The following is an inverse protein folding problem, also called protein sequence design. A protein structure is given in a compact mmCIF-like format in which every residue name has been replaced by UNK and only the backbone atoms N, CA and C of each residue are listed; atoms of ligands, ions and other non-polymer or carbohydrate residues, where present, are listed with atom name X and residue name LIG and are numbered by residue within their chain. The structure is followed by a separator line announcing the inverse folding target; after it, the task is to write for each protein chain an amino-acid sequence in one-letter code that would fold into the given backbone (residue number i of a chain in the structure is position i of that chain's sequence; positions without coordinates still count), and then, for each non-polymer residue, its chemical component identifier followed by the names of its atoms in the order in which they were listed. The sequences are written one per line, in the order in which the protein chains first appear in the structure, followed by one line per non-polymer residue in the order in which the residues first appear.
data_IF_403093595061
#
_entry.id   IF_403093595061
#
_cell.length_a   1.000
_cell.length_b   1.000
_cell.length_c   1.000
_cell.angle_alpha   90.00
_cell.angle_beta   90.00
_cell.angle_gamma   90.00
#
_symmetry.space_group_name_H-M   'P 1'
#
loop_
_entity.id
_entity.type
_entity.pdbx_description
1 polymer ?
#
# COMPACT_ATOMS: atom_id res chain seq x y z
N UNK A 1 -7.26 -23.74 -13.05
CA UNK A 1 -8.73 -23.12 -13.22
C UNK A 1 -7.78 -22.06 -14.01
N UNK A 2 -8.83 -21.19 -14.57
CA UNK A 2 -8.49 -20.44 -15.29
C UNK A 2 -8.95 -19.06 -13.96
N UNK A 3 -7.87 -18.22 -13.88
CA UNK A 3 -7.84 -16.93 -12.85
C UNK A 3 -9.30 -16.56 -13.42
N UNK A 4 -10.00 -15.88 -11.74
CA UNK A 4 -11.20 -14.97 -12.20
C UNK A 4 -10.50 -13.61 -12.17
N UNK A 5 -10.74 -12.88 -13.01
CA UNK A 5 -10.58 -11.71 -13.44
C UNK A 5 -11.37 -10.62 -12.76
N UNK A 6 -11.71 -11.04 -11.66
CA UNK A 6 -12.49 -10.32 -10.47
C UNK A 6 -11.13 -9.17 -10.01
N UNK A 7 -11.36 -7.70 -10.41
CA UNK A 7 -10.26 -7.02 -10.39
C UNK A 7 -10.69 -6.68 -8.60
N UNK A 8 -9.32 -6.33 -8.02
CA UNK A 8 -9.58 -5.77 -6.79
C UNK A 8 -10.22 -4.81 -6.58
N UNK A 9 -11.45 -4.51 -5.70
CA UNK A 9 -11.96 -3.37 -5.36
C UNK A 9 -11.37 -2.09 -5.22
N UNK A 10 -11.81 -0.61 -5.46
CA UNK A 10 -10.65 0.47 -5.63
C UNK A 10 -10.54 0.57 -3.88
N UNK A 11 -9.47 0.35 -4.04
CA UNK A 11 -8.92 0.48 -2.24
C UNK A 11 -7.86 1.61 -2.50
N UNK A 12 -8.56 2.76 -1.25
CA UNK A 12 -7.91 3.71 -0.64
C UNK A 12 -7.11 3.76 0.89
N UNK A 13 -6.00 4.06 0.39
CA UNK A 13 -4.86 4.02 2.03
C UNK A 13 -5.91 4.02 3.41
N UNK A 14 -6.95 5.12 3.29
CA UNK A 14 -7.75 4.90 4.41
C UNK A 14 -8.73 3.85 3.90
N UNK A 15 -8.56 3.23 5.85
CA UNK A 15 -10.32 2.42 5.52
C UNK A 15 -10.98 2.99 5.75
N UNK A 16 -12.05 2.54 5.46
CA UNK A 16 -13.21 2.86 5.83
C UNK A 16 -14.03 3.02 7.03
N UNK A 17 -13.84 2.23 7.97
CA UNK A 17 -14.43 2.34 8.87
C UNK A 17 -13.48 3.79 9.73
N UNK A 18 -12.22 4.06 9.29
CA UNK A 18 -11.93 5.66 10.03
C UNK A 18 -12.51 6.57 9.41
N UNK A 19 -13.26 6.63 8.21
CA UNK A 19 -13.90 7.47 7.53
C UNK A 19 -15.26 7.49 8.16
N UNK A 20 -15.99 6.37 8.30
CA UNK A 20 -16.98 6.27 8.90
C UNK A 20 -17.63 6.69 10.66
N UNK A 21 -16.06 6.64 11.12
CA UNK A 21 -15.80 7.19 12.51
C UNK A 21 -15.58 8.44 12.41
N UNK A 22 -14.86 9.12 11.64
CA UNK A 22 -14.74 10.78 11.15
C UNK A 22 -16.28 11.25 10.81
N UNK A 23 -16.36 10.91 10.04
CA UNK A 23 -18.13 10.96 9.24
C UNK A 23 -18.93 11.48 10.51
N UNK A 24 -18.88 10.81 11.70
CA UNK A 24 -19.78 11.19 13.03
C UNK A 24 -19.27 11.84 13.66
N UNK A 25 -18.15 12.99 14.00
CA UNK A 25 -17.68 13.77 14.26
C UNK A 25 -18.69 14.89 14.57
N UNK A 26 -18.48 15.44 15.75
CA UNK A 26 -19.63 16.57 15.94
C UNK A 26 -19.02 17.84 15.29
N UNK A 27 -17.76 17.73 15.28
CA UNK A 27 -17.07 19.28 14.49
C UNK A 27 -17.33 19.17 13.23
N UNK A 28 -17.81 19.78 12.61
CA UNK A 28 -18.47 19.39 11.09
C UNK A 28 -16.93 19.81 10.23
N UNK A 29 -15.93 20.64 10.47
CA UNK A 29 -14.84 20.26 9.66
C UNK A 29 -13.69 19.50 9.32
N UNK A 30 -14.40 18.37 10.24
CA UNK A 30 -14.00 16.57 10.53
C UNK A 30 -14.73 15.75 9.61
N UNK A 31 -16.31 15.92 9.99
CA UNK A 31 -17.36 15.36 9.48
C UNK A 31 -17.25 15.49 7.90
N UNK A 32 -17.32 16.90 7.54
CA UNK A 32 -17.86 17.28 6.22
C UNK A 32 -17.10 16.39 5.37
N UNK A 33 -15.72 16.81 5.59
CA UNK A 33 -14.30 16.04 4.75
C UNK A 33 -14.50 14.29 4.38
N UNK A 34 -14.81 13.65 5.74
CA UNK A 34 -15.21 12.45 5.76
C UNK A 34 -16.01 11.76 5.03
N UNK A 35 -17.09 12.25 5.03
CA UNK A 35 -18.29 11.91 4.50
C UNK A 35 -18.20 12.28 2.63
N UNK A 36 -17.68 13.60 2.27
CA UNK A 36 -17.37 13.29 0.90
C UNK A 36 -16.34 12.29 0.29
N UNK A 37 -15.22 12.25 1.17
CA UNK A 37 -14.61 11.26 0.84
C UNK A 37 -15.31 9.78 0.49
N UNK A 38 -16.21 9.50 1.39
CA UNK A 38 -16.87 8.41 1.38
C UNK A 38 -17.57 8.10 0.45
N UNK A 39 -18.31 8.97 -0.24
CA UNK A 39 -19.17 9.56 -1.48
C UNK A 39 -17.72 9.11 -2.55
N UNK A 40 -17.24 10.54 -2.63
CA UNK A 40 -15.65 9.67 -3.40
C UNK A 40 -15.79 8.54 -4.03
N UNK A 41 -15.19 7.92 -2.78
CA UNK A 41 -14.81 7.03 -2.61
C UNK A 41 -15.81 5.50 -3.35
N UNK A 42 -17.02 5.63 -2.80
CA UNK A 42 -18.24 5.12 -3.35
C UNK A 42 -18.24 5.05 -4.64
N UNK A 43 -18.31 6.02 -5.39
CA UNK A 43 -18.59 6.40 -6.78
C UNK A 43 -17.19 5.51 -7.47
N UNK A 44 -16.29 5.81 -6.89
CA UNK A 44 -14.99 4.88 -7.83
C UNK A 44 -15.19 4.04 -7.61
N UNK A 45 -15.18 2.69 -6.39
CA UNK A 45 -15.50 1.56 -6.50
C UNK A 45 -16.87 1.33 -7.32
N UNK A 46 -17.73 1.66 -7.67
CA UNK A 46 -18.96 1.57 -8.48
C UNK A 46 -18.55 1.52 -9.67
N UNK A 47 -17.72 2.65 -10.34
CA UNK A 47 -16.91 2.76 -11.80
C UNK A 47 -16.14 1.55 -11.75
N UNK A 48 -15.53 1.31 -11.10
CA UNK A 48 -14.51 0.21 -11.24
C UNK A 48 -15.32 -1.30 -11.34
N UNK A 49 -16.44 -1.46 -10.57
CA UNK A 49 -17.06 -3.13 -10.80
C UNK A 49 -17.81 -2.84 -11.93
N UNK A 50 -18.67 -1.58 -12.52
CA UNK A 50 -19.48 -1.45 -13.65
C UNK A 50 -18.32 -1.50 -15.19
N UNK A 51 -16.75 -1.61 -14.72
CA UNK A 51 -15.56 -1.88 -15.94
C UNK A 51 -15.85 -3.28 -16.30
N UNK A 52 -16.35 -3.58 -17.55
CA UNK A 52 -16.30 -5.03 -18.16
C UNK A 52 -15.15 -5.89 -17.92
N UNK A 53 -14.05 -5.01 -18.10
CA UNK A 53 -12.35 -5.89 -17.47
C UNK A 53 -12.05 -5.04 -16.66
N UNK A 54 -11.97 -5.69 -15.45
CA UNK A 54 -10.54 -5.06 -14.40
C UNK A 54 -9.70 -4.15 -15.41
N UNK A 55 -9.29 -3.57 -15.37
CA UNK A 55 -8.36 -2.50 -15.60
C UNK A 55 -6.86 -3.34 -14.85
N UNK A 56 -6.47 -4.25 -16.03
CA UNK A 56 -4.98 -4.67 -16.26
C UNK A 56 -4.63 -3.44 -16.28
N UNK A 57 -3.43 -2.60 -15.37
CA UNK A 57 -2.89 -1.97 -16.05
C UNK A 57 -2.06 -1.94 -17.24
N UNK A 58 -3.17 -1.07 -18.13
CA UNK A 58 -2.99 -1.09 -19.87
C UNK A 58 -2.70 0.16 -19.77
N UNK A 59 -1.21 0.53 -20.67
CA UNK A 59 -0.76 1.74 -20.88
C UNK A 59 -2.01 2.85 -21.80
N UNK A 60 -2.13 3.57 -21.35
CA UNK A 60 -2.92 4.85 -21.97
C UNK A 60 -2.61 4.52 -23.53
N UNK A 61 -3.67 4.64 -24.08
CA UNK A 61 -3.44 4.50 -26.12
C UNK A 61 -2.27 5.67 -26.27
N UNK A 62 -1.14 5.42 -26.59
CA UNK A 62 -0.39 5.75 -27.42
C UNK A 62 1.06 6.43 -26.17
N UNK A 63 0.89 5.55 -24.78
CA UNK A 63 1.60 5.78 -24.02
C UNK A 63 2.81 4.40 -24.05
N UNK A 64 4.01 4.59 -24.04
CA UNK A 64 4.86 3.73 -24.16
C UNK A 64 5.83 3.28 -23.35
N UNK A 65 6.07 1.71 -23.49
CA UNK A 65 6.72 1.57 -22.26
C UNK A 65 8.17 1.91 -22.43
N UNK A 66 8.51 2.62 -21.35
CA UNK A 66 10.04 3.31 -21.24
C UNK A 66 11.11 1.47 -21.49
N UNK A 67 12.71 1.93 -21.87
CA UNK A 67 13.61 1.48 -21.68
C UNK A 67 13.40 0.32 -19.88
N UNK A 68 14.27 -0.23 -20.19
CA UNK A 68 13.99 -1.16 -18.56
C UNK A 68 15.05 -0.22 -18.06
N UNK A 69 15.00 0.14 -16.30
CA UNK A 69 15.51 0.76 -15.63
C UNK A 69 15.50 2.32 -15.79
N UNK A 70 14.32 2.62 -16.64
CA UNK A 70 14.22 4.03 -16.67
C UNK A 70 13.11 4.20 -16.68
N UNK A 71 12.67 4.74 -15.42
CA UNK A 71 11.33 5.12 -14.87
C UNK A 71 9.99 6.10 -16.54
N UNK A 72 8.99 6.18 -16.53
CA UNK A 72 8.05 7.38 -16.91
C UNK A 72 7.23 7.52 -16.66
N UNK A 73 7.42 9.09 -15.77
CA UNK A 73 6.36 9.40 -14.76
C UNK A 73 5.68 10.44 -15.59
N UNK A 74 4.37 10.75 -15.44
CA UNK A 74 3.79 11.93 -15.48
C UNK A 74 2.74 12.40 -14.11
N UNK A 75 3.06 13.13 -13.88
CA UNK A 75 2.09 14.30 -12.31
C UNK A 75 1.61 15.12 -13.47
N UNK A 76 0.04 15.30 -12.90
CA UNK A 76 -1.13 15.65 -13.53
C UNK A 76 -1.52 16.48 -12.18
N UNK A 77 -2.48 17.56 -12.30
CA UNK A 77 -3.08 18.73 -11.36
C UNK A 77 -4.75 18.20 -11.80
N UNK A 78 -5.18 17.91 -10.76
CA UNK A 78 -6.93 17.57 -10.91
C UNK A 78 -7.83 19.13 -10.81
N UNK A 79 -6.85 20.01 -10.39
CA UNK A 79 -7.26 21.27 -9.68
C UNK A 79 -8.38 21.44 -8.96
N UNK A 80 -8.87 20.39 -8.05
CA UNK A 80 -9.62 20.17 -7.29
C UNK A 80 -11.24 19.63 -7.77
N UNK A 81 -10.99 19.49 -8.63
CA UNK A 81 -11.84 18.36 -9.68
C UNK A 81 -12.15 16.85 -9.34
N UNK A 82 -12.43 16.49 -9.70
CA UNK A 82 -12.75 14.65 -9.41
C UNK A 82 -12.09 14.41 -11.05
N UNK A 83 -12.31 15.24 -11.67
CA UNK A 83 -11.94 14.52 -13.24
C UNK A 83 -10.35 14.25 -13.42
N UNK A 84 -10.24 12.70 -14.03
CA UNK A 84 -8.96 12.74 -14.51
C UNK A 84 -8.20 12.44 -15.58
N UNK A 85 -7.04 11.97 -16.05
CA UNK A 85 -5.95 12.79 -14.91
C UNK A 85 -6.06 13.95 -14.76
N UNK A 86 -6.75 14.66 -15.36
CA UNK A 86 -6.19 16.39 -15.23
C UNK A 86 -5.38 17.28 -16.12
N UNK A 87 -4.86 18.04 -15.29
CA UNK A 87 -4.11 18.61 -16.30
C UNK A 87 -2.53 18.66 -15.87
N UNK A 88 -1.69 18.14 -16.79
CA UNK A 88 -0.14 17.73 -16.72
C UNK A 88 0.76 18.51 -16.35
N UNK A 89 1.28 18.32 -15.34
CA UNK A 89 2.10 19.38 -14.70
C UNK A 89 3.47 19.43 -14.38
N UNK A 90 3.94 18.10 -14.67
CA UNK A 90 5.57 17.53 -14.61
C UNK A 90 5.94 16.17 -15.37
N UNK A 91 6.58 16.13 -16.52
CA UNK A 91 6.70 15.02 -16.99
C UNK A 91 7.85 14.67 -16.62
N UNK A 92 8.42 13.08 -17.03
CA UNK A 92 9.95 12.87 -16.63
C UNK A 92 10.93 13.71 -17.49
N UNK A 93 11.31 13.83 -16.61
CA UNK A 93 13.01 14.44 -16.97
C UNK A 93 12.52 16.39 -16.85
N UNK A 94 11.42 16.42 -16.43
CA UNK A 94 11.25 17.89 -16.14
C UNK A 94 11.44 18.33 -14.31
N UNK A 95 11.96 19.65 -14.56
CA UNK A 95 12.55 20.20 -13.09
C UNK A 95 11.18 20.25 -12.28
N UNK A 96 11.50 20.11 -10.86
CA UNK A 96 11.01 20.77 -9.81
C UNK A 96 9.67 21.46 -10.35
N UNK A 97 8.14 21.62 -9.82
CA UNK A 97 7.94 22.83 -10.22
C UNK A 97 7.50 23.65 -9.06
N UNK A 98 7.88 23.70 -7.88
CA UNK A 98 7.71 24.48 -6.61
C UNK A 98 6.35 24.22 -5.87
N UNK A 99 5.41 23.51 -6.74
CA UNK A 99 4.29 22.92 -5.65
C UNK A 99 4.59 21.07 -5.16
N UNK A 100 4.42 21.17 -3.81
CA UNK A 100 5.00 20.29 -3.04
C UNK A 100 4.86 18.50 -3.36
N UNK A 101 2.94 18.57 -3.60
CA UNK A 101 2.07 17.87 -4.15
C UNK A 101 3.07 17.20 -5.28
N UNK A 102 2.99 17.81 -6.25
CA UNK A 102 3.14 17.54 -7.67
C UNK A 102 5.04 17.03 -7.60
N UNK A 103 5.69 17.64 -6.69
CA UNK A 103 7.38 17.47 -6.64
C UNK A 103 7.42 15.77 -5.71
N UNK A 104 6.23 15.85 -4.42
CA UNK A 104 6.42 14.38 -4.18
C UNK A 104 6.08 13.43 -4.72
N UNK A 105 4.99 13.69 -5.19
CA UNK A 105 4.79 12.92 -6.23
C UNK A 105 5.54 12.04 -7.01
N UNK A 106 6.26 13.23 -7.73
CA UNK A 106 6.91 12.80 -8.98
C UNK A 106 7.91 11.80 -8.63
N UNK A 107 9.01 12.34 -7.26
CA UNK A 107 10.05 11.20 -6.30
C UNK A 107 9.60 10.46 -5.96
N UNK A 108 8.47 10.13 -5.30
CA UNK A 108 7.94 8.86 -4.95
C UNK A 108 7.48 7.76 -5.76
N UNK A 109 7.14 8.60 -6.67
CA UNK A 109 6.34 7.71 -7.82
C UNK A 109 8.07 6.95 -8.33
N UNK A 110 9.39 8.25 -8.04
CA UNK A 110 10.30 7.31 -9.18
C UNK A 110 11.41 6.79 -7.61
N UNK A 111 10.99 6.21 -6.63
CA UNK A 111 11.63 6.22 -6.07
C UNK A 111 10.79 4.56 -5.97
N UNK A 112 9.34 4.34 -6.12
CA UNK A 112 9.11 2.71 -5.72
C UNK A 112 9.40 2.18 -7.18
N UNK A 113 9.68 2.94 -8.35
CA UNK A 113 9.75 2.61 -9.87
C UNK A 113 11.57 2.15 -9.17
N UNK A 114 12.40 3.05 -9.32
CA UNK A 114 14.08 2.46 -8.88
C UNK A 114 14.32 1.28 -7.59
N UNK A 115 13.33 1.19 -6.51
CA UNK A 115 13.79 0.33 -5.88
C UNK A 115 13.32 -1.38 -6.39
N UNK A 116 11.75 -1.23 -6.80
CA UNK A 116 11.45 -2.33 -7.76
C UNK A 116 12.55 -2.91 -9.06
N UNK A 117 13.20 -1.73 -9.36
CA UNK A 117 14.09 -2.66 -10.37
C UNK A 117 15.99 -2.75 -10.26
N UNK A 118 16.11 -2.16 -9.14
CA UNK A 118 17.28 -1.76 -8.51
C UNK A 118 17.59 -3.13 -7.49
N UNK A 119 16.68 -3.41 -7.01
CA UNK A 119 16.49 -4.80 -5.92
C UNK A 119 15.74 -5.95 -6.54
N UNK A 120 14.87 -5.47 -7.24
CA UNK A 120 13.95 -7.09 -7.60
C UNK A 120 14.06 -7.19 -9.57
N UNK A 121 15.11 -5.99 -10.32
CA UNK A 121 14.55 -6.48 -11.94
C UNK A 121 13.82 -6.34 -12.18
N UNK A 122 12.69 -5.81 -11.16
CA UNK A 122 11.08 -5.65 -11.79
C UNK A 122 11.13 -4.39 -13.05
N UNK A 123 10.73 -4.75 -14.34
CA UNK A 123 10.46 -3.30 -15.16
C UNK A 123 8.77 -2.74 -15.04
N UNK A 124 8.43 -2.12 -13.53
CA UNK A 124 7.76 -1.22 -13.15
C UNK A 124 6.79 -2.12 -12.76
N UNK A 125 5.45 -1.54 -12.53
CA UNK A 125 4.09 -2.60 -11.69
C UNK A 125 3.62 -3.54 -12.67
N UNK A 126 3.70 -3.77 -13.69
CA UNK A 126 3.27 -5.14 -14.90
C UNK A 126 4.59 -5.92 -15.13
N UNK A 127 5.85 -5.29 -14.69
CA UNK A 127 6.50 -5.68 -15.11
C UNK A 127 7.13 -6.28 -16.39
N UNK A 128 6.35 -4.95 -17.38
CA UNK A 128 6.68 -4.51 -18.61
C UNK A 128 7.11 -3.00 -18.76
N UNK A 129 7.39 -2.54 -17.99
CA UNK A 129 7.61 -0.76 -18.30
C UNK A 129 5.97 0.05 -18.11
N UNK A 130 5.29 -0.24 -17.55
CA UNK A 130 3.89 0.28 -16.94
C UNK A 130 4.45 2.14 -17.05
N UNK A 131 3.73 2.73 -17.46
CA UNK A 131 4.07 4.19 -17.15
C UNK A 131 3.40 4.51 -15.68
N UNK A 132 4.41 5.49 -14.95
CA UNK A 132 3.73 5.54 -13.78
C UNK A 132 3.32 6.99 -13.53
N UNK A 133 1.60 7.20 -13.50
CA UNK A 133 0.83 8.19 -13.77
C UNK A 133 0.40 8.74 -12.13
N UNK A 134 0.07 9.89 -11.73
CA UNK A 134 -0.28 10.48 -10.02
C UNK A 134 -0.97 11.92 -11.07
N UNK A 135 -1.75 12.17 -10.41
CA UNK A 135 -2.83 13.19 -10.43
C UNK A 135 -2.77 13.84 -8.77
N UNK A 136 -2.58 14.55 -8.34
CA UNK A 136 -2.84 15.58 -6.99
C UNK A 136 -4.01 16.66 -7.26
N UNK A 137 -3.88 17.29 -5.74
CA UNK A 137 -5.41 18.10 -5.91
C UNK A 137 -6.50 17.57 -6.34
N UNK A 138 -6.94 16.39 -6.08
CA UNK A 138 -8.18 15.24 -6.49
C UNK A 138 -8.91 16.02 -5.18
N UNK A 139 -10.02 16.30 -5.85
CA UNK A 139 -11.39 17.03 -5.03
C UNK A 139 -10.71 18.01 -4.17
N UNK A 140 -11.52 18.81 -3.18
CA UNK A 140 -11.71 19.36 -2.04
C UNK A 140 -11.45 18.43 -0.84
N UNK A 141 -10.48 19.11 -0.30
CA UNK A 141 -10.54 17.94 1.39
C UNK A 141 -10.48 16.95 1.34
N UNK A 142 -10.23 16.10 0.24
CA UNK A 142 -10.29 14.83 0.08
C UNK A 142 -9.44 14.13 0.66
N UNK A 143 -9.93 13.25 1.93
CA UNK A 143 -8.73 12.64 2.77
C UNK A 143 -8.39 11.06 2.31
N UNK A 144 -7.99 11.03 1.30
CA UNK A 144 -7.54 9.71 0.32
C UNK A 144 -6.67 9.68 -0.14
N UNK A 145 -5.80 8.73 -0.60
CA UNK A 145 -5.06 8.66 -2.08
C UNK A 145 -5.41 7.06 -2.39
N UNK A 146 -5.28 6.69 -3.66
CA UNK A 146 -5.71 5.23 -4.14
C UNK A 146 -5.29 4.90 -5.46
N UNK A 147 -4.57 3.59 -5.54
CA UNK A 147 -4.61 2.99 -6.84
C UNK A 147 -5.78 2.73 -7.88
N UNK A 148 -6.38 3.55 -9.12
CA UNK A 148 -7.30 2.68 -9.78
C UNK A 148 -7.69 2.07 -10.50
N UNK A 149 -5.94 1.19 -11.08
CA UNK A 149 -5.75 0.24 -12.54
C UNK A 149 -4.92 0.71 -13.32
N UNK A 150 -5.08 2.17 -13.19
CA UNK A 150 -4.23 2.58 -14.42
C UNK A 150 -3.33 3.96 -14.06
N UNK A 151 -3.76 4.63 -12.65
CA UNK A 151 -2.56 5.81 -12.29
C UNK A 151 -3.07 6.28 -10.57
N UNK A 152 -1.59 6.75 -10.09
CA UNK A 152 -2.36 6.92 -8.69
C UNK A 152 -3.06 8.29 -8.90
N UNK A 153 -3.74 8.95 -7.30
CA UNK A 153 -4.66 9.56 -6.82
C UNK A 153 -4.33 9.92 -5.92
N UNK A 154 -4.13 11.04 -5.52
CA UNK A 154 -3.91 11.73 -4.31
C UNK A 154 -4.90 13.28 -4.04
N UNK A 155 -5.85 13.06 -2.47
CA UNK A 155 -6.15 14.28 -2.23
C UNK A 155 -4.65 14.90 -1.09
N UNK A 156 -5.32 15.90 -0.85
CA UNK A 156 -4.62 17.03 -0.12
C UNK A 156 -5.38 17.16 1.31
N UNK A 157 -5.88 16.41 1.65
CA UNK A 157 -6.73 16.04 3.53
C UNK A 157 -7.02 17.47 3.70
N UNK A 158 -7.63 17.55 4.75
CA UNK A 158 -8.51 18.42 5.51
C UNK A 158 -7.97 19.86 6.48
N UNK A 159 -6.87 19.08 6.16
CA UNK A 159 -5.66 20.15 7.39
C UNK A 159 -6.24 20.09 8.60
N UNK A 160 -7.77 19.28 9.63
CA UNK A 160 -7.75 19.07 10.57
C UNK A 160 -7.27 17.47 11.37
N UNK A 161 -7.60 16.59 9.91
CA UNK A 161 -6.83 15.30 10.69
C UNK A 161 -5.97 14.67 9.67
N UNK A 162 -5.99 14.84 8.18
CA UNK A 162 -5.00 14.48 7.74
C UNK A 162 -4.63 15.85 6.97
N UNK A 163 -2.78 15.80 6.76
CA UNK A 163 -2.30 16.41 5.89
C UNK A 163 -2.23 15.80 4.56
N UNK A 164 -1.48 16.34 3.70
CA UNK A 164 -1.82 15.93 1.88
C UNK A 164 -1.27 14.44 2.00
N UNK A 165 -1.63 13.75 1.16
CA UNK A 165 -1.02 12.42 0.84
C UNK A 165 -0.04 11.90 -0.18
N UNK A 166 0.64 12.99 -0.66
CA UNK A 166 1.99 12.51 -0.97
C UNK A 166 3.07 12.72 -0.34
N UNK A 167 2.51 12.82 1.05
CA UNK A 167 3.80 13.76 2.49
C UNK A 167 4.96 12.31 2.66
N UNK A 168 4.21 10.97 2.42
CA UNK A 168 4.32 9.61 3.03
C UNK A 168 4.76 8.89 1.87
N UNK A 169 6.33 8.32 1.39
CA UNK A 169 6.67 7.93 0.23
C UNK A 169 6.05 6.34 0.56
N UNK A 170 5.63 6.20 1.88
CA UNK A 170 5.53 4.38 1.90
C UNK A 170 4.34 4.26 1.55
N UNK A 171 3.27 5.50 2.11
CA UNK A 171 1.84 5.44 0.94
C UNK A 171 1.77 5.01 -0.47
N UNK A 172 2.62 5.92 -1.37
CA UNK A 172 2.81 5.61 -2.59
C UNK A 172 3.56 4.23 -2.79
N UNK A 173 4.66 3.70 -2.13
CA UNK A 173 4.95 2.66 -2.25
C UNK A 173 3.86 1.32 -2.31
N UNK A 174 3.12 1.56 -1.18
CA UNK A 174 1.88 0.67 -0.52
C UNK A 174 0.83 0.30 -1.86
N UNK A 175 0.13 2.02 -2.15
CA UNK A 175 -0.79 1.72 -3.18
C UNK A 175 -0.47 0.93 -4.61
N UNK A 176 0.94 1.55 -5.24
CA UNK A 176 1.51 0.92 -6.51
C UNK A 176 1.29 -0.35 -6.41
N UNK A 177 2.01 -0.88 -4.86
CA UNK A 177 2.02 -2.46 -4.57
C UNK A 177 0.82 -2.82 -4.89
N UNK A 178 -0.19 -3.09 -4.45
CA UNK A 178 -1.67 -3.24 -4.67
C UNK A 178 -1.20 -3.90 -6.60
N UNK A 179 -1.04 -2.91 -7.19
CA UNK A 179 -0.54 -3.10 -8.98
C UNK A 179 0.49 -4.43 -9.46
N UNK A 180 1.19 -4.31 -8.45
CA UNK A 180 1.93 -5.37 -8.73
C UNK A 180 1.64 -6.65 -8.61
N UNK A 181 0.52 -6.65 -7.15
CA UNK A 181 0.11 -7.52 -6.78
C UNK A 181 -1.17 -8.38 -7.56
N UNK A 182 -1.83 -7.62 -8.20
CA UNK A 182 -2.77 -7.78 -9.34
C UNK A 182 -1.74 -8.21 -10.56
N UNK A 183 -0.76 -7.56 -10.79
CA UNK A 183 -0.31 -8.76 -12.32
C UNK A 183 0.75 -9.38 -11.75
N UNK A 184 0.73 -9.89 -10.93
CA UNK A 184 1.68 -11.54 -10.11
C UNK A 184 0.41 -12.65 -9.78
N UNK A 185 0.13 -12.43 -8.25
CA UNK A 185 -0.50 -13.55 -7.71
C UNK A 185 -2.52 -13.42 -7.79
N UNK A 186 -3.15 -11.78 -7.62
CA UNK A 186 -3.83 -11.61 -7.96
C UNK A 186 -4.86 -11.80 -6.94
N UNK A 187 -3.76 -11.61 -5.37
CA UNK A 187 -5.06 -11.95 -4.24
C UNK A 187 -6.27 -11.36 -4.15
N UNK A 188 -7.55 -12.10 -3.81
CA UNK A 188 -8.46 -11.95 -3.38
C UNK A 188 -8.87 -11.08 -1.89
N UNK A 189 -9.34 -9.63 -2.39
CA UNK A 189 -9.07 -9.08 -1.52
C UNK A 189 -10.67 -9.29 -0.30
N UNK A 190 -10.16 -9.87 0.43
CA UNK A 190 -11.65 -10.17 1.03
C UNK A 190 -10.84 -11.51 2.27
N UNK A 191 -10.89 -11.43 3.56
CA UNK A 191 -10.68 -11.90 4.66
C UNK A 191 -8.67 -12.31 4.74
N UNK A 192 -8.45 -13.95 4.74
CA UNK A 192 -7.15 -13.72 5.18
C UNK A 192 -5.98 -13.36 3.90
N UNK A 193 -6.58 -13.35 2.49
CA UNK A 193 -6.05 -13.30 1.48
C UNK A 193 -5.94 -11.74 1.27
N UNK A 194 -7.25 -10.94 1.59
CA UNK A 194 -6.89 -9.66 1.13
C UNK A 194 -6.38 -8.87 2.45
N UNK A 195 -6.37 -9.16 3.69
CA UNK A 195 -5.42 -9.29 4.47
C UNK A 195 -3.78 -9.46 4.42
N UNK A 196 -3.18 -10.29 3.67
CA UNK A 196 -2.27 -10.57 2.85
C UNK A 196 -1.68 -9.36 1.67
N UNK A 197 -2.68 -9.39 1.04
CA UNK A 197 -2.59 -7.99 0.37
C UNK A 197 -2.43 -6.91 0.97
N UNK A 198 -3.07 -6.63 1.71
CA UNK A 198 -2.52 -5.69 2.33
C UNK A 198 -1.13 -5.60 3.02
N UNK A 199 -0.99 -6.38 3.82
CA UNK A 199 0.17 -6.78 4.67
C UNK A 199 1.40 -6.54 3.76
N UNK A 200 1.40 -7.21 2.02
CA UNK A 200 2.49 -7.36 1.35
C UNK A 200 2.66 -5.72 0.56
N UNK A 201 1.51 -4.88 0.68
CA UNK A 201 1.58 -3.52 0.38
C UNK A 201 2.23 -2.25 1.48
N UNK A 202 1.94 -2.70 2.38
CA UNK A 202 2.72 -2.24 3.50
C UNK A 202 4.19 -2.63 4.00
N UNK A 203 4.38 -4.11 3.47
CA UNK A 203 5.48 -4.67 3.34
C UNK A 203 6.86 -4.02 2.12
N UNK A 204 6.53 -4.10 1.26
CA UNK A 204 6.92 -3.16 -0.10
C UNK A 204 6.69 -1.69 -0.01
N UNK A 205 5.46 -1.23 0.51
CA UNK A 205 5.40 0.22 0.52
C UNK A 205 7.25 0.96 2.21
N UNK A 206 7.15 -0.50 3.28
CA UNK A 206 8.11 0.31 4.09
C UNK A 206 9.60 0.03 3.48
N UNK A 207 9.78 -0.84 2.35
CA UNK A 207 11.39 -1.31 1.92
C UNK A 207 11.68 0.02 1.04
N UNK A 208 10.03 0.24 -0.27
CA UNK A 208 10.68 1.61 -0.71
C UNK A 208 10.64 2.37 0.18
N UNK A 209 10.27 3.20 1.57
CA UNK A 209 11.11 3.83 2.11
C UNK A 209 11.96 3.89 2.83
N UNK A 210 13.02 2.84 3.12
CA UNK A 210 13.39 2.31 3.55
C UNK A 210 15.09 2.43 2.64
N UNK A 211 14.66 1.76 1.83
CA UNK A 211 15.50 1.84 0.26
C UNK A 211 16.22 3.31 -0.08
N UNK A 212 15.08 4.47 0.19
CA UNK A 212 15.29 5.33 -0.16
C UNK A 212 16.21 6.31 0.53
N UNK A 213 15.88 6.36 1.84
CA UNK A 213 16.35 6.24 3.10
C UNK A 213 17.95 6.01 3.29
N UNK A 214 17.94 4.97 2.97
CA UNK A 214 19.18 3.77 3.14
C UNK A 214 19.60 3.38 4.29
N UNK A 215 18.15 2.97 4.71
CA UNK A 215 17.96 2.85 6.45
C UNK A 215 17.95 1.20 6.48
N UNK A 216 18.83 0.36 7.28
CA UNK A 216 18.37 -1.09 7.63
C UNK A 216 16.97 -1.49 8.52
N UNK A 217 16.73 -2.71 9.04
CA UNK A 217 15.80 -3.20 9.14
C UNK A 217 15.90 -2.36 10.61
N UNK A 218 16.91 -1.95 11.53
CA UNK A 218 17.15 -1.60 12.77
C UNK A 218 16.48 -0.32 13.22
N UNK A 219 17.34 0.86 11.95
CA UNK A 219 16.86 1.98 11.48
C UNK A 219 15.41 2.34 11.11
N UNK A 220 14.77 1.50 10.75
CA UNK A 220 13.69 1.74 10.02
C UNK A 220 12.24 2.26 10.58
N UNK A 221 11.62 3.04 10.81
CA UNK A 221 10.21 3.36 11.99
C UNK A 221 9.50 2.15 11.48
N UNK A 222 9.26 1.04 10.92
CA UNK A 222 7.94 0.38 10.59
C UNK A 222 6.73 0.99 10.41
N UNK A 223 6.43 1.82 10.37
CA UNK A 223 4.97 2.67 10.55
C UNK A 223 4.84 3.11 9.22
N UNK A 224 3.56 2.95 9.08
CA UNK A 224 2.85 2.95 7.58
C UNK A 224 1.84 4.25 7.87
N UNK A 225 1.90 5.31 6.72
CA UNK A 225 1.67 6.59 6.77
C UNK A 225 2.50 8.07 7.85
N UNK A 226 3.28 7.60 8.31
CA UNK A 226 3.94 8.41 9.61
C UNK A 226 4.57 9.92 8.98
N UNK A 227 3.83 11.27 9.53
CA UNK A 227 3.77 12.96 9.06
C UNK A 227 2.43 12.72 8.60
N UNK A 228 1.48 11.32 8.02
CA UNK A 228 0.28 11.64 7.26
C UNK A 228 -1.40 12.36 8.33
N UNK A 229 -0.84 12.23 9.36
CA UNK A 229 -2.01 13.10 10.73
C UNK A 229 -0.98 14.46 11.00
N UNK A 230 -2.37 14.99 11.38
CA UNK A 230 -2.10 16.34 11.25
C UNK A 230 -1.76 16.49 12.87
N UNK A 231 -0.98 17.68 13.61
CA UNK A 231 -0.53 17.63 14.79
C UNK A 231 -1.69 18.02 15.65
N UNK A 232 -2.80 17.84 15.51
CA UNK A 232 -4.03 17.91 16.66
C UNK A 232 -4.09 16.61 16.64
N UNK A 233 -4.02 15.62 15.86
CA UNK A 233 -4.27 14.55 15.53
C UNK A 233 -3.18 13.34 17.13
N UNK A 234 -3.98 12.61 18.17
CA UNK A 234 -2.88 11.40 18.60
C UNK A 234 -2.80 9.85 17.81
N UNK A 235 -2.35 10.52 16.50
CA UNK A 235 -1.55 9.16 15.80
C UNK A 235 -0.12 9.43 15.56
N UNK A 236 0.86 8.14 15.53
CA UNK A 236 2.09 8.32 15.14
C UNK A 236 2.00 8.43 13.40
N UNK A 237 1.04 7.35 13.09
CA UNK A 237 0.93 6.90 11.57
C UNK A 237 -0.51 6.00 11.52
N UNK A 238 -0.99 5.78 10.09
CA UNK A 238 -2.08 4.89 10.01
C UNK A 238 -1.97 3.26 10.83
N UNK A 239 -0.76 2.73 10.73
CA UNK A 239 -0.47 1.33 10.94
C UNK A 239 1.12 1.51 11.64
N UNK A 240 1.39 0.30 12.87
CA UNK A 240 2.52 -0.01 12.99
C UNK A 240 2.78 -1.44 12.11
N UNK A 241 3.64 -2.13 11.70
CA UNK A 241 4.13 -3.14 11.29
C UNK A 241 5.10 -3.95 12.89
N UNK A 242 5.71 -2.97 13.55
CA UNK A 242 7.01 -3.65 14.38
C UNK A 242 5.71 -3.92 15.37
N UNK A 243 4.04 -2.83 15.78
CA UNK A 243 3.28 -3.45 17.13
C UNK A 243 2.07 -2.76 16.42
N UNK A 244 1.51 -3.86 15.45
CA UNK A 244 0.08 -3.78 15.62
C UNK A 244 -1.08 -3.23 16.58
N UNK A 245 -1.58 -2.18 16.39
CA UNK A 245 -2.88 -1.86 17.20
C UNK A 245 -2.36 -0.81 18.64
N UNK A 246 -0.98 0.10 17.91
CA UNK A 246 -0.11 1.13 18.50
C UNK A 246 0.10 2.39 17.97
N UNK A 247 -0.61 2.31 16.95
CA UNK A 247 -0.32 3.02 15.55
C UNK A 247 -0.95 4.50 16.25
N UNK A 248 -1.97 4.81 16.66
CA UNK A 248 -3.16 5.48 17.08
C UNK A 248 -3.87 5.48 17.79
N UNK A 249 -4.39 6.24 18.89
CA UNK A 249 -5.22 6.20 20.42
C UNK A 249 -5.64 7.87 20.30
N UNK A 250 -6.98 7.89 19.60
CA UNK A 250 -6.87 9.34 19.83
C UNK A 250 -9.00 9.78 19.47
N UNK A 251 -9.53 10.36 20.52
CA UNK A 251 -10.71 10.79 20.28
C UNK A 251 -11.84 10.29 18.95
N UNK A 252 -10.91 11.35 17.93
CA UNK A 252 -12.12 11.56 17.36
C UNK A 252 -11.41 10.56 15.81
N UNK A 253 -10.64 9.54 15.78
CA UNK A 253 -9.78 8.40 15.32
C UNK A 253 -10.41 6.74 15.88
N UNK A 254 -10.35 6.96 17.42
CA UNK A 254 -10.56 5.95 18.23
C UNK A 254 -9.13 5.18 18.44
N UNK A 255 -9.16 3.88 18.97
CA UNK A 255 -7.44 3.15 19.15
C UNK A 255 -7.58 2.10 17.46
N UNK A 256 -6.32 2.20 17.02
CA UNK A 256 -6.00 1.27 16.04
C UNK A 256 -6.20 0.06 16.43
N UNK A 257 -7.18 -1.15 15.72
CA UNK A 257 -8.23 -2.00 16.00
C UNK A 257 -7.11 -3.08 15.75
N UNK A 258 -5.69 -2.90 14.73
CA UNK A 258 -4.79 -4.66 14.39
C UNK A 258 -4.21 -5.28 15.79
N UNK A 259 -4.80 -6.65 15.25
CA UNK A 259 -4.06 -7.59 16.24
C UNK A 259 -2.93 -8.01 15.64
N UNK A 260 -2.06 -7.66 16.56
CA UNK A 260 -0.06 -8.57 16.50
C UNK A 260 -0.35 -9.78 16.85
N UNK A 261 -1.42 -11.00 16.48
CA UNK A 261 -1.47 -12.07 16.78
C UNK A 261 -2.47 -13.08 16.67
N UNK A 262 -2.63 -14.55 15.84
CA UNK A 262 -3.51 -14.78 15.53
C UNK A 262 -4.40 -15.29 16.70
N UNK A 263 -4.22 -15.58 17.74
CA UNK A 263 -5.39 -15.81 18.90
C UNK A 263 -5.94 -14.57 18.88
N UNK A 264 -5.82 -13.58 18.39
CA UNK A 264 -6.86 -12.29 18.46
C UNK A 264 -7.83 -11.64 16.93
N UNK A 265 -7.04 -12.35 16.35
CA UNK A 265 -7.61 -12.81 14.84
C UNK A 265 -9.31 -12.18 14.96
N UNK A 266 -9.90 -11.41 14.27
CA UNK A 266 -10.98 -10.34 14.22
C UNK A 266 -11.65 -11.17 12.67
N UNK A 267 -12.90 -12.10 13.49
CA UNK A 267 -13.48 -12.48 12.01
C UNK A 267 -14.74 -11.82 12.44
N UNK A 268 -15.10 -10.65 11.43
CA UNK A 268 -15.88 -9.01 10.68
C UNK A 268 -16.13 -9.52 9.77
N UNK A 269 -17.35 -9.01 8.87
CA UNK A 269 -18.01 -9.11 7.94
C UNK A 269 -17.39 -7.73 7.44
N UNK A 270 -17.37 -6.58 8.09
CA UNK A 270 -16.58 -4.87 8.09
C UNK A 270 -15.54 -5.33 7.23
N UNK A 271 -14.87 -4.36 6.59
CA UNK A 271 -13.61 -4.31 5.69
C UNK A 271 -13.33 -5.26 5.04
N UNK A 272 -13.90 -5.90 3.96
CA UNK A 272 -13.55 -7.11 3.31
C UNK A 272 -13.35 -7.84 4.21
N UNK A 273 -14.06 -8.43 5.48
CA UNK A 273 -13.31 -9.08 6.38
C UNK A 273 -12.03 -9.08 6.80
N UNK A 274 -11.91 -7.62 7.44
CA UNK A 274 -10.71 -7.43 8.42
C UNK A 274 -9.65 -7.50 7.09
N UNK A 275 -9.80 -7.07 6.27
CA UNK A 275 -8.25 -6.66 5.32
C UNK A 275 -7.39 -5.55 6.09
N UNK A 276 -7.21 -4.80 6.25
CA UNK A 276 -6.90 -3.78 6.95
C UNK A 276 -6.84 -3.59 8.08
N UNK A 277 -7.75 -4.65 9.08
CA UNK A 277 -7.63 -4.90 10.72
C UNK A 277 -6.28 -5.85 10.56
N UNK A 278 -6.79 -7.02 9.99
CA UNK A 278 -6.03 -8.56 10.33
C UNK A 278 -4.37 -8.53 9.55
N UNK A 279 -4.09 -7.34 8.77
CA UNK A 279 -2.95 -7.11 7.80
C UNK A 279 -1.63 -7.10 8.69
N UNK A 280 -2.11 -6.62 10.70
CA UNK A 280 -1.33 -6.46 11.51
C UNK A 280 -0.15 -7.89 12.30
N UNK A 281 -0.93 -9.21 11.39
CA UNK A 281 -0.35 -10.09 11.99
C UNK A 281 0.80 -10.35 10.82
N UNK A 282 0.62 -10.71 9.73
CA UNK A 282 1.46 -10.66 8.05
C UNK A 282 2.80 -9.37 8.37
N UNK A 283 2.26 -8.44 8.99
CA UNK A 283 3.10 -7.26 9.03
C UNK A 283 4.36 -7.14 9.94
N UNK A 284 3.28 -7.62 11.70
CA UNK A 284 4.63 -8.18 12.62
C UNK A 284 5.70 -9.36 12.24
N UNK A 285 4.75 -10.37 11.40
CA UNK A 285 6.01 -11.50 10.68
C UNK A 285 6.75 -11.10 9.74
N UNK A 286 6.78 -10.08 8.61
CA UNK A 286 7.84 -9.31 8.08
C UNK A 286 8.96 -8.90 8.84
N UNK A 287 8.83 -7.62 10.08
CA UNK A 287 9.01 -6.76 10.62
C UNK A 287 10.18 -8.16 11.66
N UNK A 288 9.63 -9.27 12.21
CA UNK A 288 10.40 -10.04 12.91
C UNK A 288 11.46 -10.28 12.24
N UNK A 289 10.67 -11.14 10.93
CA UNK A 289 12.29 -11.91 10.28
C UNK A 289 12.82 -10.44 9.71
N UNK A 290 12.76 -9.56 9.51
CA UNK A 290 13.38 -8.95 8.95
C UNK A 290 14.55 -8.06 10.03
N UNK A 291 14.39 -7.90 11.09
CA UNK A 291 14.58 -7.52 12.10
C UNK A 291 15.53 -8.59 12.93
N UNK A 292 15.42 -10.00 12.68
CA UNK A 292 16.26 -10.43 13.11
C UNK A 292 17.32 -11.07 12.42
N UNK A 293 17.26 -10.51 10.83
CA UNK A 293 18.51 -10.73 9.89
C UNK A 293 19.34 -9.46 9.96
N UNK A 294 19.09 -8.69 10.56
CA UNK A 294 20.05 -7.36 10.48
C UNK A 294 19.96 -7.00 8.79
N UNK A 295 20.67 -5.53 8.99
CA UNK A 295 20.84 -5.09 7.58
C UNK A 295 19.78 -4.63 6.37
N UNK A 296 19.96 -4.71 5.39
CA UNK A 296 18.90 -4.49 4.59
C UNK A 296 18.04 -5.24 4.50
N UNK A 297 16.43 -4.92 5.24
CA UNK A 297 15.29 -5.65 5.15
C UNK A 297 15.04 -6.18 3.24
N UNK A 298 15.07 -5.50 2.72
CA UNK A 298 14.85 -6.10 1.06
C UNK A 298 15.82 -7.10 0.52
N UNK A 299 17.33 -7.06 1.21
CA UNK A 299 17.83 -8.13 0.86
C UNK A 299 17.64 -9.80 1.31
N UNK A 300 17.14 -10.09 2.41
CA UNK A 300 16.79 -11.24 3.25
C UNK A 300 15.55 -11.63 3.50
N UNK A 301 14.66 -10.76 4.22
CA UNK A 301 13.02 -10.84 4.39
C UNK A 301 12.07 -10.30 3.17
N UNK A 302 12.79 -9.35 2.63
CA UNK A 302 12.24 -8.77 1.50
C UNK A 302 12.25 -9.69 0.11
N UNK A 303 13.11 -10.17 -0.07
CA UNK A 303 13.37 -11.05 -1.38
C UNK A 303 12.34 -12.78 -0.99
N UNK A 304 12.43 -13.05 0.11
CA UNK A 304 11.51 -14.15 0.41
C UNK A 304 10.05 -13.81 0.06
N UNK A 305 9.33 -12.55 0.61
CA UNK A 305 8.27 -12.24 0.40
C UNK A 305 7.88 -12.01 -1.03
N UNK A 306 9.29 -11.32 -1.51
CA UNK A 306 8.92 -10.98 -3.17
C UNK A 306 8.95 -12.61 -4.05
N UNK A 307 9.95 -13.24 -3.93
CA UNK A 307 9.34 -14.53 -4.26
C UNK A 307 8.52 -15.49 -3.99
N UNK A 308 8.34 -15.18 -2.94
CA UNK A 308 6.27 -16.22 -2.57
C UNK A 308 5.88 -15.34 -3.33
N UNK A 309 5.50 -14.37 -3.32
CA UNK A 309 4.41 -13.31 -4.50
C UNK A 309 4.29 -14.07 -5.68
N UNK A 310 5.44 -13.62 -6.51
CA UNK A 310 5.64 -14.33 -7.71
C UNK A 310 6.02 -15.97 -7.97
N UNK A 311 5.55 -16.46 -6.71
CA UNK A 311 5.62 -17.91 -7.04
C UNK A 311 4.41 -18.67 -7.34
N UNK A 312 4.02 -19.13 -8.58
CA UNK A 312 3.18 -19.60 -9.42
C UNK A 312 2.06 -20.94 -8.48
N UNK A 313 2.79 -20.94 -7.31
CA UNK A 313 2.23 -21.98 -6.39
C UNK A 313 1.26 -21.01 -5.14
N UNK A 314 1.38 -19.79 -5.07
CA UNK A 314 0.47 -18.87 -4.54
C UNK A 314 -1.18 -18.37 -5.02
N UNK A 315 -1.88 -19.10 -4.18
CA UNK A 315 -3.38 -18.90 -4.80
C UNK A 315 -4.08 -17.73 -4.60
N UNK A 316 -4.63 -17.20 -5.24
CA UNK A 316 -5.48 -15.85 -5.38
C UNK A 316 -6.79 -15.82 -4.06
N UNK A 317 -6.52 -17.36 -3.41
CA UNK A 317 -7.08 -17.17 -2.23
C UNK A 317 -6.45 -17.58 -0.67
N UNK A 318 -5.45 -17.54 -0.67
CA UNK A 318 -4.52 -18.21 0.09
C UNK A 318 -4.78 -17.41 1.49
N UNK A 319 -4.54 -18.52 2.10
CA UNK A 319 -4.62 -17.92 3.71
C UNK A 319 -3.58 -17.52 4.09
N UNK A 320 -3.60 -17.12 5.81
CA UNK A 320 -1.67 -17.04 6.39
C UNK A 320 -1.51 -17.71 6.33
N UNK A 321 -1.78 -19.20 6.91
CA UNK A 321 -0.97 -20.70 6.96
C UNK A 321 -0.33 -20.92 5.28
N UNK A 322 -1.20 -20.73 4.31
CA UNK A 322 -0.07 -21.07 3.17
C UNK A 322 0.45 -20.41 2.69
N UNK A 323 0.50 -19.05 2.72
CA UNK A 323 1.39 -17.90 2.22
C UNK A 323 2.67 -18.05 3.59
N UNK A 324 2.64 -18.45 4.60
CA UNK A 324 3.63 -18.25 5.60
C UNK A 324 4.74 -19.79 5.15
N UNK A 325 3.42 -20.88 4.80
CA UNK A 325 4.20 -22.34 4.46
C UNK A 325 4.55 -22.12 3.17
N UNK A 326 4.28 -21.26 2.00
CA UNK A 326 5.23 -21.16 1.18
C UNK A 326 6.41 -19.88 0.91
N UNK A 327 6.32 -19.17 2.34
CA UNK A 327 7.61 -18.53 1.99
C UNK A 327 8.76 -19.04 2.87
N UNK A 328 8.57 -20.16 3.98
CA UNK A 328 9.31 -21.20 4.43
C UNK A 328 9.69 -22.04 2.87
N UNK A 329 9.16 -22.67 1.84
CA UNK A 329 9.43 -22.69 0.73
C UNK A 329 10.83 -22.85 -0.10
N UNK A 330 10.16 -21.22 -0.51
CA UNK A 330 11.00 -20.31 -0.95
C UNK A 330 12.26 -19.89 0.05
N UNK A 331 12.26 -19.92 1.05
CA UNK A 331 13.47 -19.35 1.78
C UNK A 331 14.60 -20.86 1.65
N UNK A 332 14.26 -22.15 1.47
CA UNK A 332 15.27 -22.81 1.48
C UNK A 332 16.13 -22.96 -0.07
N UNK A 333 15.74 -21.79 -0.83
CA UNK A 333 16.81 -21.41 -1.66
C UNK A 333 18.09 -20.49 -0.78
N UNK A 334 17.48 -20.06 0.33
CA UNK A 334 18.65 -19.11 1.16
C UNK A 334 19.47 -19.65 1.90
N UNK A 335 20.10 -18.93 2.94
CA UNK A 335 21.46 -19.35 4.01
C UNK A 335 20.08 -19.92 5.25
N UNK A 336 20.70 -20.34 6.17
CA UNK A 336 20.06 -20.82 7.24
C UNK A 336 19.31 -20.21 7.72
N UNK A 337 20.28 -18.67 8.21
CA UNK A 337 19.58 -17.76 9.14
C UNK A 337 18.18 -17.15 8.74
N UNK A 338 18.23 -16.88 7.19
CA UNK A 338 17.03 -16.78 6.71
C UNK A 338 15.81 -17.74 6.91
N UNK A 339 15.80 -18.43 6.23
CA UNK A 339 15.25 -20.11 6.89
C UNK A 339 14.72 -19.79 8.36
N UNK A 340 15.76 -19.84 8.95
CA UNK A 340 15.52 -19.91 10.67
C UNK A 340 14.30 -18.59 10.95
N UNK A 341 14.82 -17.56 10.73
CA UNK A 341 14.14 -15.78 10.81
C UNK A 341 12.63 -16.08 10.35
N UNK A 342 12.67 -16.69 8.98
CA UNK A 342 11.22 -16.40 8.83
C UNK A 342 10.10 -17.91 9.49
N UNK A 343 10.93 -18.76 9.54
CA UNK A 343 10.07 -20.08 10.67
C UNK A 343 9.50 -18.87 12.39
N UNK A 344 10.52 -18.31 12.51
CA UNK A 344 10.70 -18.16 13.96
C UNK A 344 9.50 -16.80 13.73
N UNK A 345 9.37 -16.09 12.92
CA UNK A 345 8.93 -14.60 13.01
C UNK A 345 7.17 -15.43 12.38
N UNK A 346 6.64 -16.30 11.95
CA UNK A 346 5.41 -16.82 11.69
C UNK A 346 5.08 -17.71 12.58
N UNK A 347 6.06 -18.66 13.57
CA UNK A 347 5.55 -19.26 14.80
C UNK A 347 5.17 -17.75 15.80
N UNK A 348 6.00 -16.87 15.82
CA UNK A 348 5.65 -15.89 16.94
C UNK A 348 4.27 -15.12 17.14
N UNK A 349 3.87 -14.72 15.50
CA UNK A 349 2.66 -14.19 15.26
C UNK A 349 1.22 -15.20 15.37
N UNK A 350 1.76 -16.67 15.52
CA UNK A 350 0.73 -17.87 16.19
C UNK A 350 0.37 -18.44 14.84
N UNK A 351 1.13 -17.95 13.24
CA UNK A 351 0.52 -18.76 12.43
C UNK A 351 1.48 -20.11 12.16
N UNK A 352 0.91 -21.34 12.46
CA UNK A 352 1.74 -22.62 12.48
C UNK A 352 1.46 -23.18 11.06
N UNK A 353 2.57 -23.16 10.92
CA UNK A 353 3.01 -23.87 9.45
C UNK A 353 2.78 -25.32 9.63
#
# INVERSE_FOLDING_TARGET
MPRPSQSAPLIGVIPPFMLDRLAQHADARVSMPAVKTLIIDQQQRSLREMAVQPPRAKPAPGARAGPAGKPQRSVHDAGNSTTLPGKLVRAEGRPATGDAAVDEAYEYLGATYKFFWEVYQRHSIDGQGLPLIGTVHYGEDYDNAFWNGAQMVFGDGDGEVFNRFTLAPDIIGHELTHGVIDAEAALLYQGQSGALNESLCDVFGSLVKQYALGQDARQADWLIGAGLFTDKVRAKALRSMAEPGSAYDDPALGKDPQPAHMDNYVDTPDDNGGVHINSGIPNRAFYLAATALEGPAWAGAGRVWYDALRDERLRHDADFKQFAALTLQVAQNHDAAVRDAVAQAWQAVGVRT
#
